data_IF_781461888580
#
_entry.id   IF_781461888580
#
_cell.length_a   1.000
_cell.length_b   1.000
_cell.length_c   1.000
_cell.angle_alpha   90.00
_cell.angle_beta   90.00
_cell.angle_gamma   90.00
#
_symmetry.space_group_name_H-M   'P 1'
#
loop_
_entity.id
_entity.type
_entity.pdbx_description
1 polymer ?
#
# COMPACT_ATOMS: atom_id res chain seq x y z
N UNK A 1 -12.91 10.45 11.96
CA UNK A 1 -12.16 10.88 10.35
C UNK A 1 -11.21 9.50 10.32
N UNK A 2 -11.26 8.87 9.80
CA UNK A 2 -10.46 7.38 10.08
C UNK A 2 -8.79 8.04 10.11
N UNK A 3 -7.99 7.98 11.14
CA UNK A 3 -7.04 8.34 11.22
C UNK A 3 -6.08 7.54 10.26
N UNK A 4 -6.34 6.61 9.93
CA UNK A 4 -5.23 5.67 8.62
C UNK A 4 -4.82 6.48 7.61
N UNK A 5 -3.41 5.94 7.94
CA UNK A 5 -2.41 6.33 6.19
C UNK A 5 -1.58 5.03 5.87
N UNK A 6 -1.36 5.69 4.56
CA UNK A 6 -0.74 4.43 3.75
C UNK A 6 0.67 4.65 4.29
N UNK A 7 1.33 3.47 4.31
CA UNK A 7 3.24 3.49 4.57
C UNK A 7 3.51 3.03 3.36
N UNK A 8 4.23 3.78 2.24
CA UNK A 8 4.65 3.38 0.84
C UNK A 8 6.07 3.02 0.70
N UNK A 9 6.87 1.60 1.09
CA UNK A 9 8.02 1.35 1.04
C UNK A 9 8.35 1.28 -0.40
N UNK A 10 9.10 1.55 -0.61
CA UNK A 10 10.25 1.87 -2.14
C UNK A 10 11.47 1.85 -1.55
N UNK A 11 12.03 1.71 -3.06
CA UNK A 11 13.82 2.08 -3.05
C UNK A 11 13.86 2.94 -4.91
N UNK A 12 14.70 3.88 -4.27
CA UNK A 12 15.26 4.68 -5.47
C UNK A 12 15.85 4.54 -6.07
N UNK A 13 16.34 3.26 -5.70
CA UNK A 13 17.81 2.25 -6.49
C UNK A 13 16.80 1.69 -7.47
N UNK A 14 15.36 1.35 -7.54
CA UNK A 14 14.88 0.29 -8.04
C UNK A 14 13.86 0.91 -9.19
N UNK A 15 14.76 1.69 -10.52
CA UNK A 15 14.25 2.20 -11.19
C UNK A 15 13.14 1.64 -12.10
N UNK A 16 13.62 0.09 -12.00
CA UNK A 16 12.52 -0.41 -12.84
C UNK A 16 10.68 -0.08 -12.31
N UNK A 17 10.73 -0.38 -10.55
CA UNK A 17 9.44 0.10 -10.13
C UNK A 17 9.14 1.48 -10.01
N UNK A 18 9.92 2.50 -11.07
CA UNK A 18 9.71 3.97 -9.82
C UNK A 18 8.14 3.91 -10.85
N UNK A 19 7.88 4.10 -12.24
CA UNK A 19 6.57 4.42 -12.70
C UNK A 19 5.37 4.15 -11.64
N UNK A 20 5.34 3.11 -11.13
CA UNK A 20 4.47 2.03 -10.46
C UNK A 20 4.05 2.91 -8.96
N UNK A 21 5.34 3.47 -8.50
CA UNK A 21 5.16 4.46 -7.24
C UNK A 21 4.70 5.54 -7.98
N UNK A 22 5.14 6.02 -8.84
CA UNK A 22 4.30 7.26 -9.41
C UNK A 22 2.46 7.15 -9.39
N UNK A 23 2.37 5.96 -9.90
CA UNK A 23 1.25 5.42 -10.25
C UNK A 23 0.26 5.51 -8.62
N UNK A 24 0.81 4.82 -7.67
CA UNK A 24 0.15 4.58 -6.35
C UNK A 24 -0.03 6.04 -5.96
N UNK A 25 1.01 6.82 -6.05
CA UNK A 25 1.12 7.99 -5.18
C UNK A 25 0.37 9.13 -5.90
N UNK A 26 0.08 8.95 -7.26
CA UNK A 26 -1.02 9.94 -7.76
C UNK A 26 -2.51 9.18 -7.39
N UNK A 27 -2.57 8.11 -7.35
CA UNK A 27 -3.78 7.56 -6.64
C UNK A 27 -4.33 7.89 -5.61
N UNK A 28 -3.12 7.80 -4.51
CA UNK A 28 -3.30 8.36 -2.74
C UNK A 28 -3.67 9.76 -3.26
N UNK A 29 -2.47 10.49 -3.67
CA UNK A 29 -3.36 12.23 -3.81
C UNK A 29 -4.72 12.28 -4.06
N UNK A 30 -5.29 11.90 -5.32
CA UNK A 30 -6.49 12.06 -5.73
C UNK A 30 -7.93 11.41 -5.15
N UNK A 31 -7.07 10.13 -4.35
CA UNK A 31 -8.28 9.63 -3.13
C UNK A 31 -8.52 10.75 -1.66
N UNK A 32 -7.51 11.19 -1.54
CA UNK A 32 -7.26 12.42 -0.64
C UNK A 32 -6.48 10.82 1.07
N UNK A 33 -5.82 10.45 0.36
CA UNK A 33 -4.90 9.20 1.06
C UNK A 33 -3.89 9.92 2.24
N UNK A 34 -4.43 10.23 3.14
CA UNK A 34 -2.62 10.47 3.71
C UNK A 34 -1.87 9.42 3.24
N UNK A 35 -0.18 9.68 3.43
CA UNK A 35 0.49 8.60 3.35
C UNK A 35 2.38 9.27 3.33
N UNK A 36 3.11 8.28 3.94
CA UNK A 36 4.13 8.42 4.04
C UNK A 36 5.38 7.63 3.13
N UNK A 37 6.05 7.98 2.67
CA UNK A 37 6.81 7.58 1.66
C UNK A 37 8.47 7.14 2.47
N UNK A 38 8.35 5.74 2.21
CA UNK A 38 9.58 5.01 3.00
C UNK A 38 11.06 4.75 2.02
N UNK A 39 12.15 5.56 1.89
CA UNK A 39 13.06 4.60 0.46
C UNK A 39 13.67 3.50 1.30
N UNK A 40 13.89 2.67 1.56
CA UNK A 40 14.24 1.51 1.70
C UNK A 40 15.67 1.13 1.24
N UNK A 41 16.42 2.10 -0.25
CA UNK A 41 17.64 2.11 -0.84
C UNK A 41 18.55 3.23 0.84
N UNK A 42 17.93 4.11 1.19
CA UNK A 42 18.42 4.42 2.44
C UNK A 42 19.01 3.52 3.50
N UNK A 43 20.18 4.13 3.90
CA UNK A 43 20.89 3.75 5.14
C UNK A 43 20.32 3.54 6.55
N UNK A 44 19.84 4.77 6.62
CA UNK A 44 18.88 5.29 8.11
C UNK A 44 17.27 4.81 7.88
N UNK A 45 16.95 3.99 6.69
CA UNK A 45 15.88 3.12 7.11
C UNK A 45 15.91 1.68 6.82
N UNK A 46 16.71 1.46 6.80
CA UNK A 46 17.35 -0.13 7.10
C UNK A 46 16.46 -0.58 8.01
N UNK A 47 15.95 -0.25 9.13
CA UNK A 47 16.10 -0.85 10.78
C UNK A 47 13.85 -0.98 9.94
N UNK A 48 13.84 0.30 9.75
CA UNK A 48 12.03 0.06 9.61
C UNK A 48 12.02 -1.02 8.26
N UNK A 49 12.68 -0.20 7.29
CA UNK A 49 12.33 -1.56 5.98
C UNK A 49 12.36 -2.90 6.21
N UNK A 50 13.49 -3.39 7.13
CA UNK A 50 13.22 -5.02 7.40
C UNK A 50 12.26 -4.94 8.28
N UNK A 51 11.77 -4.09 9.24
CA UNK A 51 10.65 -4.79 10.07
C UNK A 51 9.12 -4.36 9.33
N UNK A 52 9.09 -3.42 7.84
CA UNK A 52 7.84 -3.68 7.17
C UNK A 52 8.14 -5.03 6.13
N UNK A 53 9.30 -5.15 5.53
CA UNK A 53 9.48 -6.53 4.80
C UNK A 53 9.33 -7.93 5.80
N UNK A 54 9.37 -7.78 6.90
CA UNK A 54 8.97 -8.87 8.09
C UNK A 54 7.86 -8.88 8.08
N UNK A 55 6.97 -8.21 8.02
CA UNK A 55 5.36 -7.57 8.62
C UNK A 55 5.10 -8.49 6.94
N UNK A 56 5.33 -8.16 5.85
CA UNK A 56 5.23 -8.47 4.65
C UNK A 56 4.65 -10.13 4.50
N UNK A 57 6.16 -10.70 4.92
CA UNK A 57 6.17 -11.83 4.82
C UNK A 57 5.17 -12.49 5.80
N UNK A 58 4.88 -12.46 6.64
CA UNK A 58 4.33 -12.77 7.90
C UNK A 58 2.43 -12.51 7.50
N UNK A 59 2.39 -11.71 6.72
CA UNK A 59 1.06 -11.52 5.87
C UNK A 59 0.85 -12.35 4.81
N UNK A 60 2.24 -12.79 4.47
CA UNK A 60 1.61 -13.67 2.76
C UNK A 60 2.17 -13.05 1.79
N UNK A 61 3.04 -11.62 1.38
CA UNK A 61 3.63 -11.24 0.45
C UNK A 61 5.15 -11.73 0.63
N UNK A 62 6.11 -10.94 -0.10
CA UNK A 62 7.52 -11.12 -0.27
C UNK A 62 7.95 -9.57 0.10
N UNK A 63 9.76 -9.91 -0.11
CA UNK A 63 10.34 -8.85 0.69
C UNK A 63 11.03 -7.88 -0.94
N UNK A 64 9.70 -7.44 -1.23
CA UNK A 64 9.81 -6.77 -2.86
C UNK A 64 8.92 -5.31 -2.75
N UNK A 65 9.83 -4.62 -3.72
CA UNK A 65 9.96 -3.51 -3.67
C UNK A 65 8.60 -3.10 -4.97
N UNK A 66 7.11 -1.69 -5.11
CA UNK A 66 6.69 -1.60 -3.80
C UNK A 66 6.23 -2.30 -2.71
N UNK A 67 5.75 -2.03 -1.77
CA UNK A 67 4.51 -2.77 -1.18
C UNK A 67 4.11 -1.35 -0.29
N UNK A 68 2.96 -1.74 0.09
CA UNK A 68 2.13 -0.66 0.65
C UNK A 68 1.59 -1.35 1.83
N UNK A 69 1.42 -0.17 2.88
CA UNK A 69 0.74 -1.28 4.00
C UNK A 69 -0.65 0.51 4.54
N UNK A 70 -1.31 -0.41 5.57
CA UNK A 70 -1.97 0.81 6.14
C UNK A 70 -1.37 0.89 7.71
N UNK A 71 -1.24 2.16 8.10
CA UNK A 71 -1.56 2.00 9.86
C UNK A 71 -2.53 2.63 9.95
N UNK A 72 -3.26 2.17 11.15
CA UNK A 72 -4.39 2.32 11.74
C UNK A 72 -4.18 3.25 12.93
N UNK A 73 -5.12 3.47 13.31
CA UNK A 73 -5.17 4.29 14.47
C UNK A 73 -4.90 4.18 16.39
N UNK A 74 -4.95 2.46 15.89
CA UNK A 74 -4.40 2.04 17.18
C UNK A 74 -3.44 1.16 17.14
N UNK A 75 -2.71 1.80 16.14
CA UNK A 75 -0.82 1.92 15.39
C UNK A 75 -0.59 0.68 15.18
N UNK A 76 -1.43 -0.52 14.72
CA UNK A 76 -1.58 -1.56 13.90
C UNK A 76 -1.39 -1.67 12.64
N UNK A 77 0.24 -1.76 12.11
CA UNK A 77 0.81 -2.11 10.45
C UNK A 77 -0.16 -3.16 9.91
N UNK A 78 -1.38 -2.92 8.76
CA UNK A 78 -1.35 -4.45 8.18
C UNK A 78 -0.35 -3.90 6.63
N UNK A 79 -0.43 -4.99 6.28
CA UNK A 79 0.55 -5.21 4.64
C UNK A 79 -0.94 -5.30 3.87
N UNK A 80 -0.56 -4.03 2.73
CA UNK A 80 -1.88 -4.39 1.56
C UNK A 80 -1.01 -5.55 0.64
N UNK A 81 -0.07 -4.92 0.06
CA UNK A 81 0.63 -5.84 -0.98
C UNK A 81 1.79 -4.92 -1.48
N UNK A 82 2.33 -6.03 -2.49
CA UNK A 82 3.07 -5.60 -3.57
C UNK A 82 2.35 -4.83 -4.69
N UNK A 83 3.05 -4.76 -5.88
CA UNK A 83 2.69 -3.83 -6.92
C UNK A 83 1.80 -5.15 -7.24
N UNK A 84 2.11 -5.91 -7.54
CA UNK A 84 0.86 -6.66 -8.37
C UNK A 84 -0.57 -6.84 -7.82
N UNK A 85 -0.60 -7.29 -6.57
CA UNK A 85 -1.70 -7.04 -5.67
C UNK A 85 -2.28 -5.78 -5.88
N UNK A 86 -1.58 -5.06 -5.44
CA UNK A 86 -1.90 -3.54 -5.66
C UNK A 86 -2.58 -2.48 -6.87
N UNK A 87 -2.26 -3.30 -7.91
CA UNK A 87 -2.78 -3.05 -8.84
C UNK A 87 -3.82 -3.78 -9.38
N UNK A 88 -4.54 -4.61 -9.15
CA UNK A 88 -5.51 -5.40 -8.84
C UNK A 88 -6.54 -5.16 -8.23
N UNK A 89 -5.95 -4.52 -6.95
CA UNK A 89 -7.17 -3.40 -5.82
C UNK A 89 -7.42 -2.34 -6.84
N UNK A 90 -6.76 -1.77 -7.25
CA UNK A 90 -6.63 -0.29 -7.89
C UNK A 90 -7.86 -0.64 -9.56
N UNK A 91 -7.52 -1.80 -10.12
CA UNK A 91 -8.47 -2.21 -11.22
C UNK A 91 -9.87 -2.49 -10.68
N UNK A 92 -10.02 -2.92 -9.26
CA UNK A 92 -11.99 -2.89 -8.82
C UNK A 92 -12.48 -1.34 -8.50
N UNK A 93 -11.42 -0.58 -8.91
CA UNK A 93 -11.29 0.53 -7.83
C UNK A 93 -12.89 1.49 -8.83
N UNK A 94 -12.90 1.02 -9.59
CA UNK A 94 -14.20 1.96 -10.61
C UNK A 94 -15.66 0.90 -10.81
N UNK A 95 -15.54 -0.14 -9.82
CA UNK A 95 -16.91 -1.00 -9.77
C UNK A 95 -17.36 -0.62 -8.73
N UNK A 96 -19.06 0.06 -9.04
CA UNK A 96 -20.06 0.57 -8.23
C UNK A 96 -20.19 -0.03 -7.07
N UNK A 97 -20.55 1.20 -6.04
CA UNK A 97 -20.63 0.82 -4.58
C UNK A 97 -22.30 -0.24 -4.82
N UNK A 98 -22.88 -0.23 -5.32
CA UNK A 98 -24.04 -1.32 -5.65
C UNK A 98 -23.43 -2.59 -5.31
N UNK A 99 -22.52 -3.11 -6.58
CA UNK A 99 -22.04 -4.17 -7.16
C UNK A 99 -20.96 -4.28 -5.90
N UNK A 100 -19.95 -3.56 -5.49
CA UNK A 100 -19.69 -3.75 -4.01
C UNK A 100 -19.83 -3.87 -2.69
N UNK A 101 -21.15 -3.86 -2.71
CA UNK A 101 -22.07 -4.27 -1.55
C UNK A 101 -23.00 -5.54 -2.00
N UNK A 102 -22.66 -5.82 -2.82
CA UNK A 102 -23.27 -7.37 -2.98
C UNK A 102 -22.35 -8.56 -3.21
N UNK A 103 -21.27 -7.83 -3.31
CA UNK A 103 -20.46 -8.75 -3.49
C UNK A 103 -18.66 -8.40 -2.98
N UNK A 104 -19.46 -8.93 -1.50
CA UNK A 104 -17.80 -8.35 -0.26
C UNK A 104 -16.39 -8.73 -0.32
N UNK A 105 -16.83 -10.00 -1.42
CA UNK A 105 -15.14 -10.60 -1.54
C UNK A 105 -14.19 -9.81 -2.35
N UNK A 106 -15.10 -8.71 -3.14
CA UNK A 106 -14.13 -7.84 -3.47
C UNK A 106 -13.49 -6.61 -3.10
N UNK A 107 -12.04 -6.91 -3.20
CA UNK A 107 -11.75 -5.82 -1.95
C UNK A 107 -10.84 -4.75 -2.86
N UNK A 108 -10.94 -3.64 -2.86
CA UNK A 108 -10.60 -2.22 -3.23
C UNK A 108 -9.53 -1.70 -2.73
N UNK A 109 -8.48 -0.83 -3.00
CA UNK A 109 -7.33 0.08 -2.08
C UNK A 109 -8.20 0.43 -1.17
N UNK A 110 -8.93 1.63 -1.47
CA UNK A 110 -9.75 2.46 -1.00
C UNK A 110 -10.08 2.07 0.88
N UNK A 111 -11.01 0.41 0.58
CA UNK A 111 -11.67 -0.53 1.62
C UNK A 111 -10.36 -0.38 2.78
N UNK A 112 -9.31 -0.18 2.44
CA UNK A 112 -8.32 -0.62 3.64
C UNK A 112 -8.49 0.94 4.13
N UNK A 113 -8.91 1.52 4.31
CA UNK A 113 -8.66 3.02 4.64
C UNK A 113 -10.35 3.93 5.38
N UNK A 114 -11.27 3.10 5.31
CA UNK A 114 -12.62 3.14 5.24
C UNK A 114 -12.92 3.43 6.97
#
# INVERSE_FOLDING_TARGET
MSSAYCILLYSSLDVMHSSNVLVLKAFLKQKNIIFEDIDGALPENKNIRNVLFDLAVKQGGTREYPSAFVMKEDKSITYIGNWDRIQEYLDTESIDKATLAAHPEIVTFSSFFQ
#
